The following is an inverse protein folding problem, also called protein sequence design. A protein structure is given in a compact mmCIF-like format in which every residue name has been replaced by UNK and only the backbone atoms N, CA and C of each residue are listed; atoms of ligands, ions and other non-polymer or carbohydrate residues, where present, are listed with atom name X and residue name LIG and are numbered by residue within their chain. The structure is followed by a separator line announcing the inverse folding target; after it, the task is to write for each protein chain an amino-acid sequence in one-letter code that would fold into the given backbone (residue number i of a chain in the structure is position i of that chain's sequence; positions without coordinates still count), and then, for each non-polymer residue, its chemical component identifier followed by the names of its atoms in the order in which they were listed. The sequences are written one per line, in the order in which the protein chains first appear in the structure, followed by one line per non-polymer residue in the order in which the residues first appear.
data_IF_236017716688
#
_entry.id   IF_236017716688
#
_cell.length_a   1.000
_cell.length_b   1.000
_cell.length_c   1.000
_cell.angle_alpha   90.00
_cell.angle_beta   90.00
_cell.angle_gamma   90.00
#
_symmetry.space_group_name_H-M   'P 1'
#
loop_
_entity.id
_entity.type
_entity.pdbx_description
1 polymer ?
#
# COMPACT_ATOMS: atom_id res chain seq x y z
N UNK A 1 0.29 32.57 39.21
CA UNK A 1 -1.24 31.57 39.21
C UNK A 1 -0.89 30.02 39.65
N UNK A 2 -1.35 30.32 40.69
CA UNK A 2 -1.51 29.25 42.04
C UNK A 2 -1.77 27.45 41.13
N UNK A 3 -1.00 26.93 40.73
CA UNK A 3 -1.53 25.44 40.53
C UNK A 3 -1.83 24.51 41.60
N UNK A 4 -3.22 24.57 41.78
CA UNK A 4 -4.25 23.60 42.59
C UNK A 4 -4.77 22.25 41.78
N UNK A 5 -3.49 21.11 43.06
CA UNK A 5 -4.49 19.57 42.45
C UNK A 5 -2.67 19.35 42.69
N UNK A 6 -1.89 19.19 43.04
CA UNK A 6 -0.79 18.05 43.00
C UNK A 6 -0.44 17.76 44.41
N UNK A 7 -0.58 16.23 44.72
CA UNK A 7 0.08 15.83 45.78
C UNK A 7 1.32 15.79 46.25
N UNK A 8 1.93 16.04 47.18
CA UNK A 8 3.01 15.72 48.13
C UNK A 8 3.76 14.46 47.43
N UNK A 9 4.83 14.50 46.44
CA UNK A 9 5.74 13.54 45.93
C UNK A 9 5.52 12.84 44.89
N UNK A 10 5.42 14.00 44.14
CA UNK A 10 5.39 13.59 42.35
C UNK A 10 6.32 14.34 41.93
N UNK A 11 7.66 13.06 41.75
CA UNK A 11 8.72 13.62 40.88
C UNK A 11 8.85 14.33 39.84
N UNK A 12 9.43 15.21 39.46
CA UNK A 12 9.48 16.17 38.58
C UNK A 12 9.38 15.46 37.34
N UNK A 13 9.57 14.30 36.79
CA UNK A 13 9.62 14.26 35.04
C UNK A 13 9.42 15.10 34.50
N UNK A 14 10.42 16.10 33.94
CA UNK A 14 10.30 16.31 32.45
C UNK A 14 10.95 15.79 31.65
N UNK A 15 9.30 15.37 30.81
CA UNK A 15 9.49 14.51 29.61
C UNK A 15 10.35 15.37 28.68
N UNK A 16 11.51 14.61 28.29
CA UNK A 16 12.28 14.83 27.28
C UNK A 16 11.02 14.79 25.92
N UNK A 17 11.62 16.16 25.62
CA UNK A 17 11.18 16.09 24.32
C UNK A 17 10.64 15.14 23.16
N UNK A 18 9.68 14.97 22.61
CA UNK A 18 9.72 13.49 21.66
C UNK A 18 10.93 14.36 20.51
N UNK A 19 11.72 13.29 19.71
CA UNK A 19 12.60 13.87 18.76
C UNK A 19 11.58 14.10 17.57
N UNK A 20 10.24 14.55 17.59
CA UNK A 20 9.95 14.94 16.77
C UNK A 20 8.75 16.66 17.11
N UNK A 21 9.21 16.90 18.25
CA UNK A 21 9.24 18.35 18.74
C UNK A 21 6.97 18.61 18.77
N UNK A 22 7.03 19.03 20.39
CA UNK A 22 6.22 19.88 20.20
C UNK A 22 6.55 21.86 20.33
N UNK A 23 6.09 22.01 19.00
CA UNK A 23 6.56 23.14 18.93
C UNK A 23 7.86 24.52 19.20
N UNK A 24 8.86 25.14 18.32
CA UNK A 24 8.20 25.95 17.21
C UNK A 24 9.02 25.67 16.39
N UNK A 25 8.77 24.54 14.70
CA UNK A 25 9.10 24.24 13.77
C UNK A 25 9.73 25.13 12.80
N UNK A 26 9.20 26.53 13.15
CA UNK A 26 9.74 27.68 12.13
C UNK A 26 10.18 28.69 12.94
N UNK A 27 11.49 28.95 13.29
CA UNK A 27 12.06 29.35 14.54
C UNK A 27 11.76 31.15 14.48
N UNK A 28 12.62 31.34 12.96
CA UNK A 28 12.25 32.64 12.76
C UNK A 28 10.72 33.30 11.48
N UNK A 29 10.56 32.04 10.89
CA UNK A 29 9.22 32.24 10.05
C UNK A 29 9.37 32.02 8.82
N UNK A 30 10.78 31.75 8.50
CA UNK A 30 11.29 31.33 7.28
C UNK A 30 10.46 31.07 6.52
N UNK A 31 9.60 30.18 6.18
CA UNK A 31 8.77 29.08 5.79
C UNK A 31 7.24 29.44 5.93
N UNK A 32 7.01 30.26 6.56
CA UNK A 32 5.23 31.22 6.89
C UNK A 32 4.35 31.74 5.55
N UNK A 33 6.01 32.20 4.44
CA UNK A 33 5.10 32.43 3.31
C UNK A 33 3.73 31.32 2.61
N UNK A 34 4.45 30.23 2.37
CA UNK A 34 4.23 29.43 1.96
C UNK A 34 3.01 28.28 2.94
N UNK A 35 3.38 28.70 4.17
CA UNK A 35 2.45 28.04 4.83
C UNK A 35 1.06 29.02 5.06
N UNK A 36 0.95 30.06 4.93
CA UNK A 36 -0.01 30.95 5.06
C UNK A 36 -1.13 31.09 3.88
N UNK A 37 -0.41 30.61 2.84
CA UNK A 37 -0.71 30.51 1.35
C UNK A 37 -1.75 28.72 1.82
N UNK A 38 -0.94 27.69 2.06
CA UNK A 38 -1.77 26.49 2.34
C UNK A 38 -3.17 27.06 3.37
N UNK A 39 -2.33 27.21 4.40
CA UNK A 39 -3.71 27.60 5.51
C UNK A 39 -4.77 28.37 4.32
N UNK A 40 -5.00 29.57 3.56
CA UNK A 40 -5.75 30.11 2.52
C UNK A 40 -6.38 29.00 2.18
N UNK A 41 -5.54 28.06 1.24
CA UNK A 41 -6.21 26.84 0.42
C UNK A 41 -7.57 26.25 1.06
N UNK A 42 -6.70 25.82 2.14
CA UNK A 42 -7.57 24.86 2.99
C UNK A 42 -8.90 25.70 3.90
N UNK A 43 -8.83 26.84 4.03
CA UNK A 43 -9.97 27.77 4.58
C UNK A 43 -10.71 27.90 3.17
N UNK A 44 -10.34 28.53 2.00
CA UNK A 44 -10.97 28.37 0.88
C UNK A 44 -11.90 27.15 0.41
N UNK A 45 -10.99 26.03 0.45
CA UNK A 45 -11.55 24.06 0.07
C UNK A 45 -12.34 23.83 1.33
N UNK A 46 -12.94 24.61 2.62
CA UNK A 46 -14.04 24.31 3.37
C UNK A 46 -13.41 22.98 4.27
N UNK A 47 -11.54 23.19 4.58
CA UNK A 47 -11.42 22.31 5.59
C UNK A 47 -10.73 21.25 4.75
N UNK A 48 -11.09 20.93 3.51
CA UNK A 48 -10.93 19.55 2.48
C UNK A 48 -9.29 20.40 2.57
N UNK A 49 -8.93 18.60 2.35
CA UNK A 49 -7.14 18.76 1.37
C UNK A 49 -7.48 18.66 -0.25
N UNK A 50 -7.70 19.49 -0.74
CA UNK A 50 -7.79 19.72 -2.71
C UNK A 50 -6.80 19.65 -2.98
N UNK A 51 -6.51 19.18 -4.37
CA UNK A 51 -5.46 18.75 -4.70
C UNK A 51 -4.08 19.89 -4.81
N UNK A 52 -4.78 21.27 -4.90
CA UNK A 52 -3.97 22.54 -5.27
C UNK A 52 -3.39 22.53 -3.96
N UNK A 53 -4.23 22.31 -3.15
CA UNK A 53 -3.79 22.79 -1.19
C UNK A 53 -3.22 21.32 -0.63
N UNK A 54 -2.94 20.49 -1.60
CA UNK A 54 -1.89 19.16 -1.47
C UNK A 54 -0.73 19.52 -2.28
N UNK A 55 -0.49 20.56 -3.13
CA UNK A 55 0.93 21.29 -3.72
C UNK A 55 1.22 21.98 -3.08
N UNK A 56 0.58 23.13 -2.16
CA UNK A 56 0.77 23.98 -1.39
C UNK A 56 2.06 22.87 -0.06
N UNK A 57 0.92 22.32 0.26
CA UNK A 57 1.59 21.66 1.53
C UNK A 57 2.80 21.19 1.12
N UNK A 58 3.17 20.22 -0.52
CA UNK A 58 4.52 19.63 -0.70
C UNK A 58 5.32 20.98 -0.25
N UNK A 59 4.95 22.03 -0.80
CA UNK A 59 5.94 22.88 -1.02
C UNK A 59 6.34 23.52 0.12
N UNK A 60 5.70 23.47 1.48
CA UNK A 60 5.33 24.20 2.42
C UNK A 60 6.60 22.56 3.75
N UNK A 61 6.30 21.60 3.34
CA UNK A 61 7.04 20.43 3.84
C UNK A 61 8.97 20.72 2.84
N UNK A 62 8.42 20.53 2.20
CA UNK A 62 9.83 21.25 1.07
C UNK A 62 11.12 22.49 1.93
N UNK A 63 10.37 23.24 1.80
CA UNK A 63 11.04 24.63 2.43
C UNK A 63 11.15 24.22 3.89
N UNK A 64 10.87 23.69 4.84
CA UNK A 64 11.37 23.20 6.03
C UNK A 64 12.37 22.06 6.00
N UNK A 65 12.31 21.12 4.64
CA UNK A 65 13.72 20.55 4.90
C UNK A 65 14.96 20.88 4.04
N UNK A 66 14.24 22.07 3.02
CA UNK A 66 15.71 22.98 2.57
C UNK A 66 16.33 23.26 3.67
N UNK A 67 15.51 24.13 4.51
CA UNK A 67 16.42 24.76 5.69
C UNK A 67 16.44 24.34 7.01
N UNK A 68 16.31 22.95 6.84
CA UNK A 68 17.15 22.28 8.19
C UNK A 68 16.18 22.32 9.16
N UNK A 69 14.79 23.01 9.31
CA UNK A 69 13.47 22.67 9.96
C UNK A 69 12.74 21.63 10.31
N UNK A 70 13.42 20.64 9.74
CA UNK A 70 12.83 18.78 9.82
C UNK A 70 13.57 18.21 8.88
N UNK A 71 13.87 17.05 9.25
CA UNK A 71 14.75 15.90 9.08
C UNK A 71 14.11 15.63 7.42
N UNK A 72 15.28 15.65 6.36
CA UNK A 72 14.66 15.34 5.23
C UNK A 72 14.26 13.80 5.17
N UNK A 73 13.30 13.53 4.24
CA UNK A 73 12.53 12.53 4.35
C UNK A 73 11.81 12.33 2.64
N UNK A 74 11.11 11.35 2.25
CA UNK A 74 10.75 11.05 0.97
C UNK A 74 9.16 11.56 1.20
N UNK A 75 9.10 12.27 0.01
CA UNK A 75 7.56 13.07 -0.11
C UNK A 75 6.38 11.67 -0.03
N UNK A 76 7.09 10.47 -0.40
CA UNK A 76 6.17 9.16 -0.51
C UNK A 76 5.50 8.75 0.74
N UNK A 77 6.75 8.59 1.62
CA UNK A 77 6.44 8.42 3.06
C UNK A 77 5.57 9.12 3.78
N UNK A 78 5.67 11.07 3.04
CA UNK A 78 4.71 11.56 3.36
C UNK A 78 3.23 11.86 3.42
N UNK A 79 3.10 10.79 2.39
CA UNK A 79 1.57 11.12 1.97
C UNK A 79 1.69 11.66 0.56
N UNK A 80 2.42 12.01 -0.25
CA UNK A 80 2.70 12.72 -1.48
C UNK A 80 3.11 11.86 -2.97
N UNK A 81 2.49 11.00 -2.38
CA UNK A 81 2.32 10.07 -4.05
C UNK A 81 1.67 10.28 -5.00
N UNK A 82 1.87 9.77 -6.25
CA UNK A 82 1.29 10.32 -7.42
C UNK A 82 0.24 9.56 -7.35
N UNK A 83 -1.05 9.99 -7.83
CA UNK A 83 -2.60 8.76 -7.83
C UNK A 83 -2.33 8.00 -9.03
N UNK A 84 -1.26 8.24 -10.19
CA UNK A 84 -1.46 7.08 -11.13
C UNK A 84 -0.07 5.78 -10.54
N UNK A 85 0.70 6.23 -9.81
CA UNK A 85 1.37 5.63 -9.17
C UNK A 85 1.11 4.94 -7.69
N UNK A 86 0.36 5.41 -6.99
CA UNK A 86 -0.47 4.40 -6.32
C UNK A 86 -1.44 3.92 -6.98
N UNK A 87 -2.43 3.85 -7.90
CA UNK A 87 -3.16 2.78 -8.11
C UNK A 87 -2.21 2.06 -8.93
N UNK A 88 -1.44 2.36 -9.53
CA UNK A 88 -0.55 0.55 -10.44
C UNK A 88 -0.18 0.29 -9.17
N UNK A 89 0.43 0.69 -8.11
CA UNK A 89 1.30 -0.10 -7.00
C UNK A 89 -0.34 -1.01 -6.30
N UNK A 90 -1.67 -0.17 -6.21
CA UNK A 90 -2.57 -1.03 -5.39
C UNK A 90 -2.91 -2.01 -6.86
N UNK A 91 -3.00 -1.82 -7.84
CA UNK A 91 -3.39 -2.67 -8.93
C UNK A 91 -2.53 -3.88 -8.71
N UNK A 92 -1.19 -3.30 -8.94
CA UNK A 92 -0.14 -4.69 -8.87
C UNK A 92 -0.01 -5.17 -7.50
N UNK A 93 -0.43 -4.61 -6.56
CA UNK A 93 -0.86 -5.66 -4.98
C UNK A 93 -2.21 -6.54 -5.15
N UNK A 94 -2.92 -6.13 -6.15
CA UNK A 94 -4.23 -6.57 -5.97
C UNK A 94 -4.04 -7.99 -7.21
N UNK A 95 -3.45 -7.45 -8.10
CA UNK A 95 -3.43 -8.45 -9.19
C UNK A 95 -2.80 -9.74 -8.15
N UNK A 96 -1.06 -9.80 -7.55
CA UNK A 96 -0.22 -10.21 -6.58
C UNK A 96 -1.46 -11.21 -5.71
N UNK A 97 -2.31 -10.34 -5.21
CA UNK A 97 -3.48 -11.01 -4.06
C UNK A 97 -3.85 -12.29 -5.16
N UNK A 98 -4.88 -11.56 -5.57
CA UNK A 98 -5.87 -12.38 -6.52
C UNK A 98 -4.79 -14.21 -7.09
N UNK A 99 -3.72 -13.87 -8.20
CA UNK A 99 -2.92 -14.74 -8.19
C UNK A 99 -2.66 -15.55 -7.30
N UNK A 100 -2.22 -15.25 -5.87
CA UNK A 100 -2.15 -16.09 -4.93
C UNK A 100 -3.46 -16.68 -4.49
N UNK A 101 -4.43 -15.76 -4.41
CA UNK A 101 -5.98 -16.63 -4.26
C UNK A 101 -5.83 -17.69 -5.40
N UNK A 102 -6.10 -17.50 -6.52
CA UNK A 102 -6.26 -18.55 -7.20
C UNK A 102 -4.71 -20.06 -7.45
N UNK A 103 -4.27 -19.62 -7.11
CA UNK A 103 -2.98 -20.84 -6.77
C UNK A 103 -3.30 -21.32 -5.56
N UNK A 104 -4.05 -20.95 -4.46
CA UNK A 104 -4.06 -21.63 -3.43
C UNK A 104 -5.76 -22.18 -3.21
N UNK A 105 -6.75 -21.79 -4.09
CA UNK A 105 -7.83 -22.17 -4.23
C UNK A 105 -7.76 -23.68 -5.17
N UNK A 106 -6.69 -23.51 -6.26
CA UNK A 106 -6.34 -24.35 -7.21
C UNK A 106 -6.02 -25.45 -6.32
N UNK A 107 -5.10 -25.30 -5.20
CA UNK A 107 -3.78 -26.53 -4.66
C UNK A 107 -4.91 -27.14 -3.71
N UNK A 108 -5.91 -26.20 -3.09
CA UNK A 108 -7.49 -26.73 -2.43
C UNK A 108 -8.29 -27.75 -2.84
N UNK A 109 -8.39 -27.69 -4.49
CA UNK A 109 -9.30 -28.23 -5.35
C UNK A 109 -8.54 -29.50 -5.72
N UNK A 110 -7.24 -29.55 -5.88
CA UNK A 110 -5.70 -30.77 -6.07
C UNK A 110 -6.32 -31.62 -4.82
N UNK A 111 -6.33 -31.21 -3.69
CA UNK A 111 -6.01 -31.61 -2.52
C UNK A 111 -7.77 -32.95 -1.88
N UNK A 112 -8.39 -31.63 -2.05
CA UNK A 112 -10.12 -32.50 -2.06
C UNK A 112 -10.02 -33.53 -3.47
N UNK A 113 -9.81 -33.59 -4.48
CA UNK A 113 -9.53 -34.60 -5.63
C UNK A 113 -8.93 -35.82 -4.79
N UNK A 114 -7.34 -35.29 -4.46
CA UNK A 114 -6.79 -36.45 -3.88
C UNK A 114 -7.30 -37.09 -2.72
N UNK A 115 -8.00 -36.74 -1.64
CA UNK A 115 -8.83 -36.87 -0.54
C UNK A 115 -10.05 -37.92 -1.14
N UNK A 116 -10.52 -37.51 -2.04
CA UNK A 116 -11.44 -38.02 -2.64
C UNK A 116 -10.99 -39.69 -3.73
N UNK A 117 -10.01 -39.40 -3.60
CA UNK A 117 -8.90 -40.78 -4.56
C UNK A 117 -9.17 -41.96 -2.92
N UNK A 118 -9.05 -41.22 -2.30
CA UNK A 118 -9.05 -42.81 -1.12
C UNK A 118 -9.98 -43.30 -0.22
N UNK A 119 -11.50 -42.54 -0.84
CA UNK A 119 -12.20 -42.85 -0.46
C UNK A 119 -13.65 -43.85 -1.62
N UNK A 120 -13.73 -44.88 -1.01
CA UNK A 120 -14.48 -45.70 -1.93
C UNK A 120 -15.73 -45.59 -2.80
N UNK A 121 -15.83 -44.13 -3.25
CA UNK A 121 -17.12 -43.68 -3.48
C UNK A 121 -17.40 -44.00 -5.20
N UNK A 122 -18.10 -45.40 -5.21
CA UNK A 122 -18.04 -46.03 -6.80
C UNK A 122 -19.56 -45.56 -7.70
N UNK A 123 -20.03 -44.71 -6.64
CA UNK A 123 -21.15 -44.22 -7.40
C UNK A 123 -21.06 -43.28 -9.00
N UNK A 124 -21.49 -43.93 -10.23
CA UNK A 124 -21.25 -43.32 -11.40
C UNK A 124 -21.34 -41.85 -11.60
N UNK A 125 -21.92 -40.94 -10.62
CA UNK A 125 -22.35 -39.42 -10.29
C UNK A 125 -21.09 -38.74 -9.83
N UNK A 126 -19.95 -39.64 -9.12
CA UNK A 126 -19.27 -39.13 -8.50
C UNK A 126 -18.09 -39.57 -9.06
N UNK A 127 -17.80 -40.82 -10.26
CA UNK A 127 -16.71 -41.21 -11.47
C UNK A 127 -16.74 -39.87 -12.57
N UNK A 128 -18.26 -39.41 -12.68
CA UNK A 128 -18.55 -38.33 -13.71
C UNK A 128 -18.17 -36.47 -13.49
N UNK A 129 -17.84 -36.29 -12.10
CA UNK A 129 -17.87 -34.81 -11.47
C UNK A 129 -16.35 -35.33 -11.64
N UNK A 130 -15.74 -36.39 -11.05
CA UNK A 130 -14.38 -36.61 -11.20
C UNK A 130 -13.11 -36.33 -12.27
N UNK A 131 -13.84 -36.79 -13.43
CA UNK A 131 -13.44 -37.04 -14.67
C UNK A 131 -14.01 -35.20 -15.21
N UNK A 132 -14.95 -34.88 -14.61
CA UNK A 132 -15.15 -33.72 -15.16
C UNK A 132 -14.20 -32.39 -14.72
N UNK A 133 -13.34 -32.79 -13.22
CA UNK A 133 -12.40 -31.86 -12.35
C UNK A 133 -11.58 -31.87 -13.42
N UNK A 134 -10.97 -33.53 -13.43
CA UNK A 134 -9.86 -33.54 -14.01
C UNK A 134 -9.26 -32.81 -15.55
N UNK A 135 -10.32 -32.99 -16.03
CA UNK A 135 -10.57 -32.43 -18.04
C UNK A 135 -10.68 -30.90 -16.99
N UNK A 136 -10.77 -29.84 -16.49
CA UNK A 136 -10.86 -29.00 -16.08
C UNK A 136 -9.64 -28.64 -15.62
N UNK A 137 -9.04 -29.18 -14.26
CA UNK A 137 -7.75 -28.93 -14.20
C UNK A 137 -6.54 -29.25 -15.18
N UNK A 138 -6.91 -30.41 -16.57
CA UNK A 138 -5.84 -29.82 -17.58
C UNK A 138 -5.77 -29.12 -18.53
N UNK A 139 -6.94 -28.29 -18.51
CA UNK A 139 -7.64 -27.22 -19.42
C UNK A 139 -6.40 -25.74 -19.13
N UNK A 140 -6.88 -25.84 -17.47
CA UNK A 140 -6.15 -24.48 -16.52
C UNK A 140 -4.74 -24.64 -16.96
N UNK A 141 -4.11 -26.45 -16.85
CA UNK A 141 -2.77 -26.25 -16.67
C UNK A 141 -2.26 -25.95 -17.97
N UNK A 142 -3.08 -26.40 -19.24
CA UNK A 142 -2.62 -26.28 -20.45
C UNK A 142 -2.50 -24.50 -21.14
N UNK A 143 -3.81 -23.63 -20.14
CA UNK A 143 -3.64 -22.55 -20.69
C UNK A 143 -2.68 -21.78 -19.68
N UNK A 144 -2.13 -21.96 -18.46
CA UNK A 144 -1.08 -21.64 -18.13
C UNK A 144 0.18 -21.55 -18.55
N UNK A 145 0.57 -23.15 -19.08
CA UNK A 145 1.41 -23.29 -19.89
C UNK A 145 1.63 -22.35 -21.00
N UNK A 146 0.69 -22.27 -21.76
CA UNK A 146 0.33 -21.32 -23.14
C UNK A 146 0.70 -19.69 -22.92
N UNK A 147 0.24 -18.96 -21.76
CA UNK A 147 0.28 -18.05 -20.90
C UNK A 147 1.97 -17.65 -20.99
N UNK A 148 2.55 -19.22 -19.98
CA UNK A 148 3.89 -19.28 -20.00
C UNK A 148 4.86 -19.23 -20.75
N UNK A 149 4.63 -19.78 -22.09
CA UNK A 149 5.08 -19.53 -23.63
C UNK A 149 5.55 -18.15 -24.08
N UNK A 150 3.84 -17.24 -23.85
CA UNK A 150 3.70 -15.99 -24.47
C UNK A 150 4.66 -15.25 -23.45
N UNK A 151 4.31 -15.43 -22.11
CA UNK A 151 5.21 -14.34 -21.44
C UNK A 151 6.60 -14.87 -21.96
N UNK A 152 7.53 -15.57 -21.86
CA UNK A 152 8.46 -16.00 -22.31
C UNK A 152 8.96 -15.58 -23.79
N UNK A 153 8.12 -15.41 -24.91
CA UNK A 153 8.01 -14.87 -25.88
C UNK A 153 8.04 -13.18 -26.05
N UNK A 154 7.39 -12.67 -24.54
CA UNK A 154 7.28 -11.43 -24.97
C UNK A 154 8.44 -10.94 -24.39
N UNK A 155 9.24 -11.52 -22.88
CA UNK A 155 10.57 -11.28 -22.40
C UNK A 155 11.80 -11.55 -23.56
N UNK A 156 11.59 -12.81 -24.43
CA UNK A 156 12.73 -12.59 -25.49
C UNK A 156 12.69 -11.13 -26.65
N UNK A 157 11.36 -11.24 -26.58
CA UNK A 157 10.99 -9.93 -27.37
C UNK A 157 11.55 -8.73 -26.74
N UNK A 158 11.40 -7.82 -25.78
CA UNK A 158 11.79 -7.52 -25.03
C UNK A 158 13.59 -7.05 -24.86
N UNK A 159 14.45 -8.52 -24.83
CA UNK A 159 15.68 -8.54 -25.35
C UNK A 159 16.41 -8.00 -26.27
N UNK A 160 16.10 -8.03 -27.20
CA UNK A 160 15.86 -7.90 -28.72
C UNK A 160 16.06 -6.41 -29.08
N UNK A 161 15.34 -5.51 -28.17
CA UNK A 161 15.07 -4.32 -28.71
C UNK A 161 16.18 -3.08 -27.84
N UNK A 162 17.25 -3.93 -27.15
CA UNK A 162 18.05 -3.40 -26.61
C UNK A 162 19.66 -3.26 -27.65
#
# INVERSE_FOLDING_TARGET
MSGFGRPPGALTFSPTPPERGSFPLDHEGECKPVMLEYLSCIKKSKGKNAPDCRQLAKLYLKCRMERNLMAPDDFKNLGFQDQEEMRKAEEEKGLSRLEQLKRENLELIKKRLAEDANEKHTTRKYREWRANQERLIKRIEEEDAAKAEAAAAAAAAAAKKE
#
